data_IF_670806333751
#
_entry.id   IF_670806333751
#
_cell.length_a   1.000
_cell.length_b   1.000
_cell.length_c   1.000
_cell.angle_alpha   90.00
_cell.angle_beta   90.00
_cell.angle_gamma   90.00
#
_symmetry.space_group_name_H-M   'P 1'
#
loop_
_entity.id
_entity.type
_entity.pdbx_description
1 polymer ?
#
# COMPACT_ATOMS: atom_id res chain seq x y z
N UNK A 1 -11.83 27.42 -33.86
CA UNK A 1 -11.85 26.28 -32.73
C UNK A 1 -11.39 26.42 -31.64
N UNK A 2 -12.60 25.71 -30.42
CA UNK A 2 -12.40 26.57 -29.28
C UNK A 2 -10.94 26.10 -28.70
N UNK A 3 -10.17 26.58 -27.54
CA UNK A 3 -8.78 26.52 -27.01
C UNK A 3 -9.04 24.62 -26.52
N UNK A 4 -9.87 24.44 -26.21
CA UNK A 4 -10.12 22.89 -25.88
C UNK A 4 -10.29 21.86 -26.69
N UNK A 5 -10.51 22.08 -27.98
CA UNK A 5 -10.04 20.91 -29.10
C UNK A 5 -8.70 20.89 -29.16
N UNK A 6 -8.14 22.15 -29.42
CA UNK A 6 -6.40 21.99 -29.91
C UNK A 6 -6.17 21.17 -28.54
N UNK A 7 -6.33 21.33 -27.35
CA UNK A 7 -5.58 20.50 -26.23
C UNK A 7 -5.92 19.20 -26.29
N UNK A 8 -7.46 18.87 -26.67
CA UNK A 8 -7.63 17.05 -27.19
C UNK A 8 -6.76 17.23 -28.57
N UNK A 9 -6.68 17.42 -29.95
CA UNK A 9 -5.77 16.92 -30.53
C UNK A 9 -4.44 16.88 -30.09
N UNK A 10 -3.70 17.82 -29.29
CA UNK A 10 -2.13 17.61 -29.36
C UNK A 10 -2.17 16.29 -28.35
N UNK A 11 -2.92 16.36 -27.74
CA UNK A 11 -3.02 15.01 -26.10
C UNK A 11 -3.55 13.65 -26.93
N UNK A 12 -4.18 13.77 -27.65
CA UNK A 12 -4.70 12.40 -28.92
C UNK A 12 -4.38 12.76 -30.48
N UNK A 13 -3.32 12.92 -31.02
CA UNK A 13 -3.46 13.19 -32.44
C UNK A 13 -3.65 12.02 -33.08
N UNK A 14 -4.13 10.69 -32.86
CA UNK A 14 -4.51 9.93 -33.81
C UNK A 14 -6.01 9.38 -32.99
N UNK A 15 -6.40 8.55 -34.39
CA UNK A 15 -8.01 7.91 -33.47
C UNK A 15 -7.40 7.05 -32.95
N UNK A 16 -6.74 6.33 -33.06
CA UNK A 16 -6.46 5.34 -32.14
C UNK A 16 -6.26 5.64 -30.71
N UNK A 17 -4.90 6.43 -30.62
CA UNK A 17 -5.54 6.91 -29.12
C UNK A 17 -7.00 7.26 -28.61
N UNK A 18 -7.72 8.23 -29.01
CA UNK A 18 -9.18 8.78 -28.49
C UNK A 18 -9.46 7.32 -28.85
N UNK A 19 -9.76 6.27 -29.62
CA UNK A 19 -10.40 4.97 -29.18
C UNK A 19 -9.93 4.21 -28.15
N UNK A 20 -8.68 4.18 -27.78
CA UNK A 20 -7.68 3.70 -26.56
C UNK A 20 -8.50 4.22 -25.24
N UNK A 21 -8.14 5.39 -25.19
CA UNK A 21 -8.68 6.47 -24.13
C UNK A 21 -10.26 6.23 -24.00
N UNK A 22 -11.01 5.83 -24.60
CA UNK A 22 -12.49 5.97 -24.41
C UNK A 22 -12.78 4.34 -23.98
N UNK A 23 -11.99 3.32 -24.32
CA UNK A 23 -12.39 2.14 -23.79
C UNK A 23 -11.86 2.19 -22.48
N UNK A 24 -10.41 2.80 -22.16
CA UNK A 24 -10.01 2.94 -20.93
C UNK A 24 -11.13 3.39 -19.72
N UNK A 25 -11.58 4.41 -20.28
CA UNK A 25 -12.55 5.66 -19.58
C UNK A 25 -13.27 4.83 -19.33
N UNK A 26 -14.37 4.07 -20.22
CA UNK A 26 -15.71 3.17 -19.87
C UNK A 26 -15.20 2.21 -18.80
N UNK A 27 -13.91 1.59 -19.05
CA UNK A 27 -13.73 0.52 -17.99
C UNK A 27 -13.31 0.86 -17.22
N UNK A 28 -12.85 1.78 -16.52
CA UNK A 28 -12.60 2.89 -15.31
C UNK A 28 -14.01 3.13 -14.84
N UNK A 29 -14.87 3.20 -15.39
CA UNK A 29 -16.07 3.89 -14.53
C UNK A 29 -16.87 2.62 -14.07
N UNK A 30 -16.56 1.25 -14.59
CA UNK A 30 -16.85 -0.59 -13.77
C UNK A 30 -16.28 -0.76 -12.77
N UNK A 31 -14.97 -0.17 -12.80
CA UNK A 31 -14.24 0.35 -11.02
C UNK A 31 -15.03 0.34 -10.19
N UNK A 32 -14.85 -0.65 -9.09
CA UNK A 32 -15.51 -0.98 -7.33
C UNK A 32 -14.82 1.27 -7.38
N UNK A 33 -16.04 1.66 -6.18
CA UNK A 33 -15.47 3.40 -5.65
C UNK A 33 -14.45 3.39 -5.21
N UNK A 34 -13.67 4.17 -4.69
CA UNK A 34 -12.59 4.35 -3.92
C UNK A 34 -13.01 4.76 -2.44
N UNK A 35 -12.20 4.69 -1.83
CA UNK A 35 -12.85 4.72 -0.39
C UNK A 35 -12.31 5.87 -0.05
N UNK A 36 -13.54 6.76 0.31
CA UNK A 36 -13.78 8.44 1.12
C UNK A 36 -13.80 8.39 2.59
N UNK A 37 -12.60 9.24 3.06
CA UNK A 37 -13.02 9.05 4.69
C UNK A 37 -12.90 10.90 4.76
N UNK A 38 -14.02 10.95 5.95
CA UNK A 38 -14.24 12.25 5.92
C UNK A 38 -13.72 12.66 7.83
N UNK A 39 -12.79 13.60 7.74
CA UNK A 39 -12.35 13.81 9.06
C UNK A 39 -12.59 15.04 9.71
N UNK A 40 -13.39 15.26 10.90
CA UNK A 40 -14.32 17.12 11.34
C UNK A 40 -12.73 17.32 12.46
N UNK A 41 -12.64 18.64 12.57
CA UNK A 41 -12.34 19.30 14.18
C UNK A 41 -10.82 18.51 14.21
N UNK A 42 -9.99 18.63 13.26
CA UNK A 42 -8.23 18.41 13.76
C UNK A 42 -7.93 19.05 14.54
N UNK A 43 -8.10 20.15 15.14
CA UNK A 43 -7.74 21.23 15.93
C UNK A 43 -5.85 21.45 16.57
N UNK A 44 -5.17 20.76 14.99
CA UNK A 44 -4.08 20.76 15.19
C UNK A 44 -3.37 19.62 16.06
N UNK A 45 -3.96 18.63 16.40
CA UNK A 45 -3.37 16.94 17.08
C UNK A 45 -3.00 16.28 15.72
N UNK A 46 -1.92 16.61 15.84
CA UNK A 46 -1.23 15.98 14.94
C UNK A 46 -1.20 14.27 14.61
N UNK A 47 -0.78 13.93 16.43
CA UNK A 47 -0.85 12.46 16.55
C UNK A 47 -1.76 11.46 16.19
N UNK A 48 -3.03 12.18 16.69
CA UNK A 48 -4.44 11.47 16.35
C UNK A 48 -4.41 11.41 15.05
N UNK A 49 -3.91 12.49 14.07
CA UNK A 49 -4.62 12.45 12.89
C UNK A 49 -3.34 11.09 12.13
N UNK A 50 -2.13 11.20 12.16
CA UNK A 50 -0.87 10.43 11.97
C UNK A 50 -1.37 8.77 12.30
N UNK A 51 -2.01 8.78 13.40
CA UNK A 51 -2.75 7.18 13.89
C UNK A 51 -3.90 7.51 12.84
N UNK A 52 -4.94 7.52 12.57
CA UNK A 52 -6.10 7.54 12.00
C UNK A 52 -5.64 7.48 10.34
N UNK A 53 -4.25 8.33 9.77
CA UNK A 53 -3.96 8.02 8.69
C UNK A 53 -2.76 6.48 8.59
N UNK A 54 -2.50 5.94 9.66
CA UNK A 54 -1.94 5.10 9.23
C UNK A 54 -2.83 3.82 9.89
N UNK A 55 -4.06 3.49 10.27
CA UNK A 55 -4.19 2.92 10.45
C UNK A 55 -5.82 3.04 9.39
N UNK A 56 -5.65 3.99 8.47
CA UNK A 56 -6.70 3.94 7.58
C UNK A 56 -8.36 3.98 8.48
N UNK A 57 -7.88 4.61 9.71
CA UNK A 57 -9.02 4.98 10.88
C UNK A 57 -9.94 3.61 10.74
N UNK A 58 -9.26 2.44 10.87
CA UNK A 58 -9.14 1.14 11.62
C UNK A 58 -9.68 -0.12 10.31
N UNK A 59 -9.78 0.82 8.93
CA UNK A 59 -10.19 -0.42 7.78
C UNK A 59 -8.94 -1.60 7.74
N UNK A 60 -7.68 -0.82 7.68
CA UNK A 60 -6.76 -2.27 7.50
C UNK A 60 -6.83 -3.28 7.83
N UNK A 61 -7.58 -3.42 9.78
CA UNK A 61 -7.75 -4.35 10.49
C UNK A 61 -8.82 -4.77 10.01
N UNK A 62 -9.95 -4.25 9.61
CA UNK A 62 -10.98 -5.18 9.15
C UNK A 62 -11.07 -5.89 7.83
N UNK A 63 -10.08 -5.20 6.80
CA UNK A 63 -10.17 -5.71 5.74
C UNK A 63 -8.85 -7.05 5.51
N UNK A 64 -8.17 -6.83 6.80
CA UNK A 64 -7.38 -7.89 7.06
C UNK A 64 -7.93 -9.16 7.39
N UNK A 65 -9.08 -9.01 8.24
CA UNK A 65 -9.89 -9.82 8.53
C UNK A 65 -10.40 -10.24 7.03
N UNK A 66 -11.07 -9.83 6.27
CA UNK A 66 -11.69 -10.58 4.93
C UNK A 66 -10.66 -11.14 4.07
N UNK A 67 -9.00 -10.41 4.08
CA UNK A 67 -8.34 -11.35 3.43
C UNK A 67 -7.69 -12.98 3.99
N UNK A 68 -7.85 -12.92 5.10
CA UNK A 68 -7.16 -13.92 5.46
C UNK A 68 -8.03 -15.10 6.36
N UNK A 69 -7.96 -16.04 6.14
CA UNK A 69 -8.13 -16.77 7.12
C UNK A 69 -7.17 -17.02 8.34
N UNK A 70 -7.47 -16.39 9.57
CA UNK A 70 -5.84 -15.84 10.52
C UNK A 70 -6.25 -17.20 11.33
N UNK A 71 -7.17 -18.57 11.24
CA UNK A 71 -7.06 -19.57 11.99
C UNK A 71 -6.01 -20.70 11.66
N UNK A 72 -5.91 -19.84 10.33
CA UNK A 72 -4.67 -20.96 9.73
C UNK A 72 -3.54 -20.21 9.25
N UNK A 73 -3.12 -19.15 9.55
CA UNK A 73 -1.82 -18.65 9.58
C UNK A 73 -1.56 -18.61 11.24
N UNK A 74 -0.87 -19.77 11.58
CA UNK A 74 0.02 -19.84 12.81
C UNK A 74 1.46 -19.51 12.98
N UNK A 75 2.09 -18.26 12.06
CA UNK A 75 2.77 -18.14 11.59
C UNK A 75 3.20 -16.70 12.41
N UNK A 76 2.29 -16.08 12.43
CA UNK A 76 2.02 -14.40 12.62
C UNK A 76 0.44 -14.30 13.11
N UNK A 77 0.71 -13.48 14.42
CA UNK A 77 -0.68 -12.65 15.09
C UNK A 77 -0.94 -11.53 14.20
N UNK A 78 -2.38 -11.52 14.30
CA UNK A 78 -3.03 -10.65 13.64
C UNK A 78 -2.45 -8.72 14.25
N UNK A 79 -2.92 -9.00 15.43
CA UNK A 79 -2.10 -7.22 15.82
C UNK A 79 -0.74 -7.19 16.08
N UNK A 80 0.55 -8.11 15.84
CA UNK A 80 1.64 -8.25 15.45
C UNK A 80 1.52 -7.29 14.18
N UNK A 81 1.16 -7.96 13.32
CA UNK A 81 0.78 -7.95 11.82
C UNK A 81 0.78 -6.33 11.63
N UNK A 82 -0.87 -6.28 12.11
CA UNK A 82 -1.15 -4.56 12.01
C UNK A 82 -0.53 -4.07 12.95
N UNK A 83 0.55 -3.65 14.03
CA UNK A 83 1.63 -3.15 14.15
C UNK A 83 2.73 -3.03 13.07
N UNK A 84 2.72 -3.74 12.86
CA UNK A 84 4.06 -3.43 11.33
C UNK A 84 3.45 -2.95 10.69
N UNK A 85 2.08 -3.00 10.20
CA UNK A 85 1.71 -2.45 9.21
C UNK A 85 1.57 -0.78 9.56
N UNK A 86 1.29 -0.86 10.51
CA UNK A 86 1.28 0.93 11.03
C UNK A 86 2.04 1.78 11.72
N UNK A 87 3.37 0.82 12.21
CA UNK A 87 4.57 1.80 12.17
C UNK A 87 5.70 0.67 12.16
N UNK A 88 5.82 0.33 10.67
CA UNK A 88 7.06 -0.25 10.44
C UNK A 88 8.08 -0.27 11.01
N UNK A 89 8.94 0.74 10.76
CA UNK A 89 10.13 0.70 11.17
C UNK A 89 10.33 0.68 13.16
N UNK A 90 9.22 1.20 13.86
CA UNK A 90 9.07 0.94 15.20
C UNK A 90 9.14 -0.42 15.69
N UNK A 91 8.25 -0.93 14.68
CA UNK A 91 8.31 -2.52 14.69
C UNK A 91 9.56 -3.55 14.47
N UNK A 92 10.13 -3.17 13.35
CA UNK A 92 11.41 -4.29 13.05
C UNK A 92 12.09 -3.66 14.06
N UNK A 93 12.28 -1.99 14.49
CA UNK A 93 13.11 -2.00 15.84
C UNK A 93 12.96 -2.90 16.68
N UNK A 94 12.29 -2.71 17.43
CA UNK A 94 11.79 -3.77 18.65
C UNK A 94 11.67 -5.23 18.40
N UNK A 95 11.71 -5.29 17.03
CA UNK A 95 11.91 -6.76 17.33
C UNK A 95 13.28 -7.26 16.86
N UNK A 96 13.72 -6.37 16.31
CA UNK A 96 15.27 -6.71 15.88
C UNK A 96 16.02 -6.46 17.84
N UNK A 97 15.40 -5.95 18.30
CA UNK A 97 16.38 -5.91 20.02
C UNK A 97 15.74 -7.30 20.83
N UNK A 98 14.59 -7.88 20.38
CA UNK A 98 13.77 -8.66 21.41
C UNK A 98 14.00 -9.83 21.19
N UNK A 99 14.32 -10.15 19.50
CA UNK A 99 14.49 -11.60 18.76
C UNK A 99 15.58 -12.10 18.81
N UNK A 100 16.09 -13.33 19.22
CA UNK A 100 17.41 -13.56 18.56
C UNK A 100 17.56 -13.33 16.72
N UNK A 101 18.82 -13.13 16.34
CA UNK A 101 19.16 -13.06 14.96
C UNK A 101 18.11 -14.23 13.56
N UNK A 102 18.23 -15.26 14.38
CA UNK A 102 17.56 -16.58 13.68
C UNK A 102 16.06 -16.02 13.55
N UNK A 103 15.60 -15.95 14.99
CA UNK A 103 13.49 -15.68 14.68
C UNK A 103 13.18 -14.77 14.14
N UNK A 104 14.30 -13.55 14.14
CA UNK A 104 14.60 -12.10 13.67
C UNK A 104 14.01 -12.64 11.61
N UNK A 105 15.34 -13.20 11.41
CA UNK A 105 15.11 -13.00 10.11
C UNK A 105 13.99 -14.66 9.85
N UNK A 106 13.72 -15.40 10.51
CA UNK A 106 12.28 -16.06 9.90
C UNK A 106 11.38 -15.27 10.13
N UNK A 107 10.88 -14.41 11.26
CA UNK A 107 9.58 -13.08 10.73
C UNK A 107 9.78 -12.63 9.97
N UNK A 108 11.00 -11.88 9.74
CA UNK A 108 11.34 -11.05 8.32
C UNK A 108 10.05 -12.11 6.95
N UNK A 109 11.43 -13.14 6.77
CA UNK A 109 10.55 -14.09 5.53
C UNK A 109 9.14 -14.12 5.48
N UNK A 110 8.29 -14.29 6.90
CA UNK A 110 7.26 -14.87 7.03
C UNK A 110 6.59 -13.58 6.74
N UNK A 111 6.34 -12.43 6.81
CA UNK A 111 6.02 -10.92 6.62
C UNK A 111 5.86 -11.07 5.24
N UNK A 112 6.98 -11.25 4.47
CA UNK A 112 6.91 -10.41 3.50
C UNK A 112 5.97 -11.18 2.21
N UNK A 113 5.88 -12.50 2.16
CA UNK A 113 4.48 -12.79 1.40
C UNK A 113 2.99 -12.40 1.85
N UNK A 114 3.00 -12.45 2.94
CA UNK A 114 1.16 -11.82 3.25
C UNK A 114 1.16 -10.46 3.24
N UNK A 115 2.50 -9.39 3.34
CA UNK A 115 2.08 -8.19 3.15
C UNK A 115 1.81 -8.07 1.65
N UNK A 116 2.76 -8.68 0.82
CA UNK A 116 2.22 -8.68 -0.76
C UNK A 116 0.91 -9.27 -0.95
N UNK A 117 0.53 -10.37 -0.76
CA UNK A 117 -1.05 -11.04 -0.83
C UNK A 117 -1.86 -9.27 -0.30
N UNK A 118 -1.82 -8.74 1.05
CA UNK A 118 -2.48 -8.00 1.68
C UNK A 118 -2.20 -6.58 0.64
N UNK A 119 -1.06 -6.28 -0.04
CA UNK A 119 -0.89 -4.96 -1.14
C UNK A 119 -1.81 -5.65 -2.64
N UNK A 120 -1.82 -6.87 -2.94
CA UNK A 120 -2.47 -7.10 -3.91
C UNK A 120 -3.74 -7.44 -3.11
N UNK A 121 -4.41 -7.58 -2.48
CA UNK A 121 -5.81 -7.64 -2.30
C UNK A 121 -6.57 -6.17 -1.72
N UNK A 122 -5.44 -5.12 -1.55
CA UNK A 122 -6.09 -3.73 -1.55
C UNK A 122 -5.86 -3.22 -3.04
N UNK A 123 -5.12 -3.18 -3.70
CA UNK A 123 -4.74 -2.67 -5.47
C UNK A 123 -5.81 -3.75 -5.77
N UNK A 124 -7.08 -4.20 -5.67
CA UNK A 124 -7.44 -5.08 -6.47
C UNK A 124 -8.68 -4.41 -7.38
N UNK A 125 -9.42 -3.02 -6.83
CA UNK A 125 -9.83 -1.86 -6.79
C UNK A 125 -9.28 -1.38 -8.01
N UNK A 126 -7.72 -1.44 -8.22
CA UNK A 126 -7.55 -0.25 -9.09
C UNK A 126 -7.09 -0.34 -10.71
N UNK A 127 -6.86 0.20 -11.45
CA UNK A 127 -6.22 -0.35 -12.81
C UNK A 127 -4.41 -0.30 -12.39
N UNK A 128 -3.72 -1.34 -13.14
CA UNK A 128 -2.45 -1.50 -13.05
C UNK A 128 -1.62 -0.26 -12.71
N UNK A 129 -2.28 0.55 -13.92
CA UNK A 129 -1.34 2.03 -14.03
C UNK A 129 -1.45 2.40 -12.76
N UNK A 130 -2.47 2.78 -11.86
CA UNK A 130 -2.51 3.69 -10.72
C UNK A 130 -2.11 3.05 -9.45
N UNK A 131 -1.70 1.82 -9.39
CA UNK A 131 -1.07 0.99 -8.27
C UNK A 131 0.75 1.35 -8.94
N UNK A 132 0.93 0.89 -10.03
CA UNK A 132 2.37 1.25 -10.76
C UNK A 132 2.45 2.92 -10.08
N UNK A 133 2.03 4.02 -10.27
CA UNK A 133 2.33 5.24 -10.06
C UNK A 133 2.49 5.18 -8.50
N UNK A 134 1.77 4.39 -7.49
CA UNK A 134 2.36 4.43 -6.13
C UNK A 134 2.53 3.81 -5.39
N UNK A 135 3.31 2.68 -6.67
CA UNK A 135 4.92 2.12 -6.38
C UNK A 135 6.25 2.92 -6.66
N UNK A 136 6.27 3.76 -5.68
CA UNK A 136 7.25 5.05 -6.07
C UNK A 136 8.72 4.54 -5.35
N UNK A 137 9.53 4.54 -6.35
CA UNK A 137 11.39 4.76 -5.59
C UNK A 137 11.91 3.25 -5.91
N UNK A 138 12.88 3.33 -4.92
CA UNK A 138 13.55 2.29 -5.03
C UNK A 138 13.17 0.80 -5.28
N UNK A 139 12.09 0.15 -4.88
CA UNK A 139 11.89 -1.10 -4.78
C UNK A 139 10.43 -1.25 -6.10
N UNK A 140 10.24 -0.25 -6.73
CA UNK A 140 9.26 -0.57 -7.55
C UNK A 140 9.30 -1.12 -8.17
N UNK A 141 9.97 -1.55 -9.23
CA UNK A 141 10.06 -3.13 -10.06
C UNK A 141 10.12 -3.73 -9.28
N UNK A 142 10.72 -4.39 -8.20
CA UNK A 142 10.51 -5.55 -7.17
C UNK A 142 8.91 -5.51 -7.10
N UNK A 143 8.74 -4.96 -6.30
CA UNK A 143 7.07 -5.00 -5.42
C UNK A 143 6.27 -5.58 -6.94
N UNK A 144 6.57 -4.69 -8.19
CA UNK A 144 5.91 -5.26 -9.45
C UNK A 144 6.07 -6.37 -9.67
N UNK A 145 6.80 -7.10 -9.36
CA UNK A 145 7.34 -8.23 -10.10
C UNK A 145 6.39 -9.64 -8.54
N UNK A 146 6.81 -9.03 -7.38
CA UNK A 146 6.31 -9.50 -6.55
C UNK A 146 4.78 -9.54 -6.53
N UNK A 147 4.20 -8.82 -7.21
CA UNK A 147 2.70 -8.86 -7.13
C UNK A 147 2.03 -9.65 -8.40
N UNK A 148 3.05 -9.78 -9.56
CA UNK A 148 2.64 -10.40 -10.54
C UNK A 148 2.68 -12.15 -10.13
N UNK A 149 1.59 -12.54 -10.29
CA UNK A 149 0.94 -14.18 -10.19
C UNK A 149 1.97 -14.95 -9.60
N UNK A 150 2.16 -15.18 -8.19
CA UNK A 150 3.00 -15.89 -7.31
C UNK A 150 1.72 -17.12 -7.57
N UNK A 151 0.89 -17.50 -7.71
CA UNK A 151 -0.43 -18.28 -7.15
C UNK A 151 -0.56 -19.31 -8.29
N UNK A 152 0.02 -18.66 -9.76
CA UNK A 152 -0.62 -19.72 -10.68
C UNK A 152 0.52 -20.35 -11.52
N UNK A 153 1.76 -19.96 -11.18
CA UNK A 153 3.14 -20.91 -11.77
C UNK A 153 3.65 -21.28 -10.74
N UNK A 154 4.05 -22.03 -10.53
CA UNK A 154 5.11 -23.26 -9.49
C UNK A 154 6.29 -22.84 -9.91
N UNK A 155 6.59 -22.70 -10.81
CA UNK A 155 8.03 -22.53 -11.55
C UNK A 155 8.25 -21.35 -11.27
N UNK A 156 7.46 -20.03 -11.34
CA UNK A 156 7.99 -18.79 -10.64
C UNK A 156 8.64 -18.97 -8.98
N UNK A 157 7.86 -19.60 -8.34
CA UNK A 157 8.43 -19.87 -7.22
C UNK A 157 9.68 -19.63 -6.49
N UNK A 158 10.57 -20.18 -7.46
CA UNK A 158 12.13 -20.42 -7.23
C UNK A 158 12.64 -18.56 -7.85
N UNK A 159 12.18 -18.13 -8.93
CA UNK A 159 12.46 -16.38 -8.81
C UNK A 159 11.81 -15.50 -7.82
N UNK A 160 10.77 -15.71 -7.31
CA UNK A 160 10.10 -15.47 -5.85
C UNK A 160 11.58 -15.33 -4.97
N UNK A 161 11.25 -16.88 -4.77
CA UNK A 161 12.36 -17.26 -3.38
C UNK A 161 13.59 -16.50 -3.50
N UNK A 162 13.85 -16.68 -4.74
CA UNK A 162 15.51 -15.63 -5.07
C UNK A 162 15.67 -14.56 -5.24
N UNK A 163 14.48 -13.52 -5.20
CA UNK A 163 14.52 -11.77 -4.79
C UNK A 163 14.46 -11.81 -3.77
N UNK A 164 13.52 -12.75 -2.88
CA UNK A 164 13.58 -12.68 -0.89
C UNK A 164 15.01 -12.68 -0.93
N UNK A 165 15.66 -13.92 -0.92
CA UNK A 165 17.03 -14.18 -0.61
C UNK A 165 18.31 -13.07 -1.09
N UNK A 166 18.16 -12.76 -2.36
CA UNK A 166 18.96 -11.28 -2.29
C UNK A 166 18.51 -10.65 -1.77
N UNK A 167 17.65 -9.77 -1.14
CA UNK A 167 17.22 -8.70 -0.18
C UNK A 167 17.93 -8.66 1.07
N UNK A 168 17.80 -10.47 1.49
CA UNK A 168 18.28 -10.60 2.54
C UNK A 168 19.96 -10.43 2.39
N UNK A 169 20.31 -10.45 1.35
CA UNK A 169 22.17 -10.80 1.04
C UNK A 169 22.67 -9.21 1.22
N UNK A 170 21.48 -8.68 1.19
CA UNK A 170 21.91 -7.49 0.40
C UNK A 170 21.51 -6.11 1.64
N UNK A 171 20.92 -6.91 2.51
CA UNK A 171 20.23 -5.94 4.09
C UNK A 171 19.59 -4.90 3.89
N UNK A 172 18.47 -5.19 2.62
CA UNK A 172 17.69 -4.70 1.62
C UNK A 172 16.06 -4.96 2.65
N UNK A 173 15.34 -6.06 2.98
CA UNK A 173 14.20 -6.93 3.77
C UNK A 173 13.96 -5.66 4.49
N UNK A 174 14.53 -5.31 5.76
CA UNK A 174 13.79 -4.22 6.48
C UNK A 174 12.92 -2.91 5.88
N UNK A 175 14.05 -2.37 4.88
CA UNK A 175 13.44 -1.47 4.03
C UNK A 175 11.80 -1.44 3.20
N UNK A 176 12.51 -3.05 2.34
CA UNK A 176 11.18 -3.55 1.62
C UNK A 176 9.74 -3.83 2.22
N UNK A 177 10.12 -4.24 3.46
CA UNK A 177 9.17 -4.21 4.43
C UNK A 177 8.30 -2.73 5.16
N UNK A 178 8.97 -1.74 5.20
CA UNK A 178 8.57 -0.59 5.67
C UNK A 178 8.04 -0.13 4.07
N UNK A 179 8.36 -0.13 2.94
CA UNK A 179 8.37 0.05 1.27
C UNK A 179 6.66 -0.15 1.19
N UNK A 180 6.62 -1.75 1.12
CA UNK A 180 5.35 -2.40 1.65
C UNK A 180 4.07 -1.48 2.24
N UNK A 181 4.29 -1.54 3.91
CA UNK A 181 3.39 -1.28 4.72
C UNK A 181 3.20 0.14 4.39
N UNK A 182 4.15 1.28 3.76
CA UNK A 182 3.67 2.63 3.75
C UNK A 182 2.35 2.56 2.33
N UNK A 183 3.29 1.82 1.33
CA UNK A 183 2.35 1.27 -0.23
C UNK A 183 0.41 0.73 0.22
N UNK A 184 0.61 -0.05 1.56
CA UNK A 184 -0.63 -0.44 1.80
C UNK A 184 -1.63 0.59 2.67
N UNK A 185 -0.80 1.74 3.75
CA UNK A 185 -1.41 2.35 3.87
C UNK A 185 -1.97 3.58 2.85
N UNK A 186 -1.38 3.96 1.85
CA UNK A 186 -1.09 4.97 1.07
C UNK A 186 -2.50 4.65 -0.10
N UNK A 187 -2.88 3.06 -0.24
CA UNK A 187 -3.65 2.31 -0.96
C UNK A 187 -4.94 2.18 -0.11
N UNK A 188 -4.80 2.19 1.20
CA UNK A 188 -6.54 2.41 2.11
C UNK A 188 -7.39 3.83 2.04
N UNK A 189 -6.74 4.83 1.48
CA UNK A 189 -7.55 5.81 1.21
C UNK A 189 -7.27 6.03 0.25
N UNK A 190 -8.63 6.84 -0.43
CA UNK A 190 -8.41 7.53 -1.92
C UNK A 190 -8.73 8.75 -1.82
N UNK A 191 -9.63 8.84 -0.97
CA UNK A 191 -9.81 10.39 -0.97
C UNK A 191 -9.99 10.44 0.61
N UNK A 192 -9.40 11.83 0.98
CA UNK A 192 -9.50 12.35 2.64
C UNK A 192 -10.19 13.22 2.36
N UNK A 193 -11.42 14.06 3.65
CA UNK A 193 -12.32 14.87 3.05
C UNK A 193 -11.94 15.96 4.59
N UNK A 194 -11.68 17.20 4.95
CA UNK A 194 -11.32 17.57 5.81
C UNK A 194 -12.69 18.63 6.16
N UNK A 195 -13.53 18.40 7.25
CA UNK A 195 -14.94 19.12 7.55
C UNK A 195 -14.42 19.58 8.70
N UNK A 196 -14.37 21.08 8.94
CA UNK A 196 -14.25 21.89 10.53
C UNK A 196 -12.71 22.59 10.54
N UNK A 197 -12.61 22.59 11.61
CA UNK A 197 -11.65 23.56 12.22
C UNK A 197 -10.27 22.51 12.01
N UNK A 198 -9.12 22.96 11.14
CA UNK A 198 -7.91 22.24 11.36
C UNK A 198 -6.73 22.60 12.06
N UNK A 199 -6.67 24.03 12.39
CA UNK A 199 -5.84 24.37 13.81
C UNK A 199 -5.96 25.31 15.21
N UNK A 200 -7.51 25.42 15.35
CA UNK A 200 -7.59 26.81 16.05
C UNK A 200 -7.66 26.62 17.27
N UNK A 201 -7.50 25.06 17.91
CA UNK A 201 -6.93 24.68 19.21
C UNK A 201 -6.11 23.54 19.59
N UNK A 202 -5.68 23.51 18.52
CA UNK A 202 -4.38 21.87 19.74
C UNK A 202 -3.13 22.54 20.20
N UNK A 203 -2.73 21.34 20.72
CA UNK A 203 -1.09 21.61 21.33
C UNK A 203 -0.05 21.84 20.09
N UNK A 204 0.09 21.12 19.57
CA UNK A 204 0.80 21.29 18.30
C UNK A 204 0.60 22.27 17.12
N UNK A 205 0.63 23.50 17.29
CA UNK A 205 0.86 24.98 16.49
C UNK A 205 2.43 25.10 16.02
N UNK A 206 2.80 24.27 14.86
CA UNK A 206 3.97 24.88 14.11
C UNK A 206 3.99 25.28 13.55
N UNK A 207 5.16 26.65 13.67
CA UNK A 207 5.02 27.72 12.99
C UNK A 207 5.40 27.42 11.32
#
# INVERSE_FOLDING_TARGET
MSNFYKLLKEKFPRKEDIVTEMINLEAICQLPKGTEYFISDLHGEYDAVDYLLRTGAGSIRAKLLDCFDWQKIVAVDLDDFCILLYYPKEKLAFDKMNLSASAYKTKLWEMIPLQIQVLKYFSSKYTKSKVRKQLSGKFAYIIEELLAEIDRNPEKKSYFDTIIEKLFELDQVEDLIIVLSQTIQVLIIDHLHVVGDIYDRGTQRKN
#
